data_IF_725100159093
#
_entry.id   IF_725100159093
#
_cell.length_a   1.000
_cell.length_b   1.000
_cell.length_c   1.000
_cell.angle_alpha   90.00
_cell.angle_beta   90.00
_cell.angle_gamma   90.00
#
_symmetry.space_group_name_H-M   'P 1'
#
loop_
_entity.id
_entity.type
_entity.pdbx_description
1 polymer ?
#
# COMPACT_ATOMS: atom_id res chain seq x y z
N UNK A 1 -19.04 -4.33 -34.89
CA UNK A 1 -17.36 -4.46 -34.10
C UNK A 1 -17.52 -3.93 -32.93
N UNK A 2 -17.63 -5.09 -31.56
CA UNK A 2 -17.74 -4.17 -30.68
C UNK A 2 -16.56 -4.52 -29.69
N UNK A 3 -16.60 -3.40 -29.12
CA UNK A 3 -15.35 -3.37 -28.17
C UNK A 3 -15.73 -3.81 -26.94
N UNK A 4 -14.78 -4.51 -26.41
CA UNK A 4 -14.82 -5.38 -25.23
C UNK A 4 -13.98 -3.98 -24.49
N UNK A 5 -15.28 -3.89 -23.39
CA UNK A 5 -14.72 -2.86 -22.14
C UNK A 5 -13.70 -4.14 -21.73
N UNK A 6 -12.59 -3.59 -21.13
CA UNK A 6 -11.57 -4.50 -19.97
C UNK A 6 -12.59 -4.18 -18.77
N UNK A 7 -13.19 -4.92 -18.22
CA UNK A 7 -13.17 -4.88 -16.49
C UNK A 7 -11.68 -4.59 -15.86
N UNK A 8 -11.31 -4.16 -15.53
CA UNK A 8 -10.26 -3.64 -14.85
C UNK A 8 -10.66 -3.60 -13.09
N UNK A 9 -10.18 -4.10 -12.34
CA UNK A 9 -9.50 -4.10 -11.46
C UNK A 9 -9.87 -4.70 -10.15
N UNK A 10 -10.55 -5.65 -9.83
CA UNK A 10 -10.69 -6.51 -8.13
C UNK A 10 -9.81 -7.72 -8.00
N UNK A 11 -9.68 -8.28 -8.79
CA UNK A 11 -8.97 -9.84 -9.02
C UNK A 11 -7.18 -9.42 -8.73
N UNK A 12 -6.99 -8.73 -9.37
CA UNK A 12 -5.11 -8.13 -9.09
C UNK A 12 -4.31 -8.30 -7.72
N UNK A 13 -4.80 -7.34 -7.04
CA UNK A 13 -4.32 -7.73 -5.46
C UNK A 13 -4.19 -8.67 -4.82
N UNK A 14 -5.54 -9.50 -4.65
CA UNK A 14 -5.64 -11.54 -4.30
C UNK A 14 -4.69 -12.21 -5.03
N UNK A 15 -4.21 -11.80 -6.24
CA UNK A 15 -3.85 -12.82 -7.03
C UNK A 15 -2.16 -12.12 -6.87
N UNK A 16 -2.12 -11.03 -6.37
CA UNK A 16 -0.77 -10.45 -6.12
C UNK A 16 -0.09 -10.96 -4.93
N UNK A 17 -0.91 -11.57 -3.59
CA UNK A 17 -0.88 -12.03 -2.70
C UNK A 17 -0.75 -13.55 -2.26
N UNK A 18 -1.75 -14.02 -3.68
CA UNK A 18 -1.52 -15.42 -4.03
C UNK A 18 -0.76 -16.27 -5.08
N UNK A 19 0.05 -15.35 -5.66
CA UNK A 19 1.12 -15.49 -6.69
C UNK A 19 2.12 -16.12 -5.87
N UNK A 20 2.79 -16.28 -5.13
CA UNK A 20 3.47 -17.10 -4.19
C UNK A 20 2.72 -18.69 -4.30
N UNK A 21 3.46 -19.17 -4.96
CA UNK A 21 3.42 -20.72 -5.71
C UNK A 21 2.89 -21.72 -4.25
N UNK A 22 3.45 -20.81 -2.49
CA UNK A 22 3.37 -21.74 -1.86
C UNK A 22 2.22 -21.18 -1.08
N UNK A 23 1.20 -20.38 -1.15
CA UNK A 23 0.03 -19.77 -0.89
C UNK A 23 -0.82 -20.03 -1.82
N UNK A 24 -0.60 -20.70 -3.36
CA UNK A 24 -1.92 -20.77 -3.82
C UNK A 24 -2.11 -22.56 -3.49
N UNK A 25 -1.64 -22.74 -3.25
CA UNK A 25 -1.68 -24.58 -2.94
C UNK A 25 -2.49 -24.58 -1.37
N UNK A 26 -2.60 -23.04 -0.38
CA UNK A 26 -3.51 -23.80 0.58
C UNK A 26 -4.63 -22.64 0.60
N UNK A 27 -5.09 -21.68 -0.38
CA UNK A 27 -6.13 -21.09 -0.59
C UNK A 27 -7.24 -21.18 -1.15
N UNK A 28 -7.65 -22.92 -1.29
CA UNK A 28 -9.18 -23.26 -2.11
C UNK A 28 -10.34 -23.08 -1.09
N UNK A 29 -10.63 -22.03 -1.05
CA UNK A 29 -12.13 -21.52 -0.34
C UNK A 29 -12.16 -20.45 0.94
N UNK A 30 -13.20 -20.02 0.67
CA UNK A 30 -13.37 -19.13 2.11
C UNK A 30 -14.08 -19.81 3.31
N UNK A 31 -13.51 -19.59 4.10
CA UNK A 31 -14.39 -20.55 5.40
C UNK A 31 -14.90 -19.42 6.07
N UNK A 32 -16.32 -19.29 6.76
CA UNK A 32 -16.63 -18.95 7.55
C UNK A 32 -16.46 -19.16 9.35
N UNK A 33 -15.86 -17.71 9.60
CA UNK A 33 -14.99 -18.26 11.25
C UNK A 33 -16.18 -16.93 12.25
N UNK A 34 -16.32 -17.60 13.58
CA UNK A 34 -17.26 -16.83 14.48
C UNK A 34 -16.41 -15.57 14.61
N UNK A 35 -16.70 -14.27 14.20
CA UNK A 35 -16.21 -13.26 14.76
C UNK A 35 -15.35 -13.05 15.86
N UNK A 36 -15.79 -13.66 17.09
CA UNK A 36 -15.55 -13.32 18.32
C UNK A 36 -13.72 -14.56 18.28
N UNK A 37 -13.56 -15.55 17.55
CA UNK A 37 -12.40 -16.33 17.34
C UNK A 37 -11.67 -14.86 16.49
N UNK A 38 -11.95 -14.30 15.95
CA UNK A 38 -11.10 -13.02 14.88
C UNK A 38 -10.53 -12.21 15.98
N UNK A 39 -9.24 -11.73 15.87
CA UNK A 39 -8.36 -10.86 16.29
C UNK A 39 -7.22 -9.83 15.80
N UNK A 40 -7.32 -8.89 15.92
CA UNK A 40 -6.65 -7.59 15.14
C UNK A 40 -5.18 -8.19 14.70
N UNK A 41 -4.62 -7.35 14.00
CA UNK A 41 -3.15 -7.79 13.10
C UNK A 41 -2.07 -7.01 14.16
N UNK A 42 -0.92 -7.49 14.66
CA UNK A 42 0.14 -7.11 15.30
C UNK A 42 0.79 -5.54 15.14
N UNK A 43 0.58 -5.15 13.62
CA UNK A 43 0.81 -4.01 13.33
C UNK A 43 -0.17 -3.30 12.31
N UNK A 44 -1.19 -2.59 13.01
CA UNK A 44 -2.36 -1.97 11.86
C UNK A 44 -1.77 -0.49 11.83
N UNK A 45 -0.78 -0.09 10.42
CA UNK A 45 -0.51 1.34 10.33
C UNK A 45 -1.45 2.07 10.03
N UNK A 46 -2.79 1.75 10.29
CA UNK A 46 -3.64 2.44 9.80
C UNK A 46 -4.76 2.77 11.46
N UNK A 47 -3.89 3.73 12.14
CA UNK A 47 -4.30 4.49 13.69
C UNK A 47 -5.18 5.27 13.89
N UNK A 48 -6.26 5.63 12.69
CA UNK A 48 -7.24 6.34 12.59
C UNK A 48 -8.38 6.01 11.54
N UNK A 49 -9.15 5.80 11.85
CA UNK A 49 -10.69 5.15 11.18
C UNK A 49 -11.54 6.11 11.23
N UNK A 50 -11.51 6.73 10.29
CA UNK A 50 -12.75 8.15 10.35
C UNK A 50 -14.52 6.91 10.36
N UNK A 51 -14.82 7.78 11.71
CA UNK A 51 -15.61 6.63 12.11
C UNK A 51 -17.18 7.08 11.20
N UNK A 52 -17.50 7.48 10.17
CA UNK A 52 -18.26 8.48 9.60
C UNK A 52 -18.34 6.81 8.34
N UNK A 53 -16.99 7.07 7.59
CA UNK A 53 -16.51 5.77 6.47
C UNK A 53 -16.67 4.65 7.12
N UNK A 54 -16.53 4.38 8.64
CA UNK A 54 -16.84 2.86 8.92
C UNK A 54 -17.86 2.59 9.18
N UNK A 55 -19.21 3.50 9.80
CA UNK A 55 -20.46 3.27 9.41
C UNK A 55 -21.10 3.20 8.30
N UNK A 56 -20.88 3.73 7.48
CA UNK A 56 -21.06 3.13 5.97
C UNK A 56 -20.86 2.28 5.64
N UNK A 57 -19.88 1.60 5.73
CA UNK A 57 -19.17 0.32 5.25
C UNK A 57 -19.79 -0.77 6.68
N UNK A 58 -20.08 -0.52 7.53
CA UNK A 58 -21.13 -1.34 8.60
C UNK A 58 -22.68 -1.61 7.56
N UNK A 59 -23.09 -0.22 7.74
CA UNK A 59 -24.35 -0.45 6.94
C UNK A 59 -24.28 -1.12 5.55
N UNK A 60 -23.21 -1.20 4.92
CA UNK A 60 -23.49 -1.69 3.64
C UNK A 60 -23.01 -3.15 3.69
N UNK A 61 -22.69 -3.50 4.98
CA UNK A 61 -22.17 -5.30 4.92
C UNK A 61 -23.10 -5.97 5.80
N UNK A 62 -24.09 -5.34 6.78
CA UNK A 62 -25.26 -5.69 7.00
C UNK A 62 -26.10 -6.08 6.16
N UNK A 63 -26.52 -5.05 4.99
CA UNK A 63 -27.14 -5.58 3.50
C UNK A 63 -26.80 -6.56 3.28
N UNK A 64 -25.38 -6.55 2.35
CA UNK A 64 -24.64 -7.33 1.73
C UNK A 64 -23.94 -8.44 1.43
N UNK A 65 -23.30 -8.48 3.83
CA UNK A 65 -22.31 -8.95 3.82
C UNK A 65 -21.08 -8.75 3.56
N UNK A 66 -19.98 -9.66 3.88
CA UNK A 66 -18.73 -9.32 3.53
C UNK A 66 -18.45 -10.00 1.76
N UNK A 67 -18.57 -9.13 1.03
CA UNK A 67 -17.97 -9.64 -0.57
C UNK A 67 -16.45 -10.14 -0.81
N UNK A 68 -15.62 -9.61 -0.23
CA UNK A 68 -14.23 -9.78 0.14
C UNK A 68 -13.79 -10.51 1.30
N UNK A 69 -13.44 -11.58 1.17
CA UNK A 69 -13.31 -12.25 2.65
C UNK A 69 -11.84 -11.54 3.26
N UNK A 70 -11.44 -11.57 4.45
CA UNK A 70 -10.98 -11.64 5.34
C UNK A 70 -9.52 -12.31 4.87
N UNK A 71 -7.79 -12.09 4.92
CA UNK A 71 -6.98 -12.87 5.16
C UNK A 71 -6.59 -13.24 6.87
N UNK A 72 -6.17 -14.31 6.93
CA UNK A 72 -5.90 -14.57 8.20
C UNK A 72 -5.15 -15.88 8.81
N UNK A 73 -4.13 -15.82 9.19
CA UNK A 73 -3.55 -16.75 9.57
C UNK A 73 -3.56 -17.48 11.63
N UNK A 74 -3.86 -18.41 11.49
CA UNK A 74 -4.06 -19.25 12.27
C UNK A 74 -3.13 -19.41 13.53
N UNK A 75 -3.35 -18.77 14.91
CA UNK A 75 -2.63 -18.30 16.41
C UNK A 75 -2.66 -20.54 16.93
N UNK A 76 -1.35 -20.53 17.54
CA UNK A 76 -1.61 -21.11 18.63
C UNK A 76 -2.18 -21.50 19.50
N UNK A 77 -2.50 -20.69 20.10
CA UNK A 77 -4.33 -20.22 21.05
C UNK A 77 -5.59 -20.39 20.38
N UNK A 78 -5.62 -21.33 19.19
CA UNK A 78 -6.72 -21.48 18.06
C UNK A 78 -7.82 -20.40 17.76
N UNK A 79 -7.14 -19.26 17.81
CA UNK A 79 -7.54 -17.69 17.67
C UNK A 79 -7.20 -17.73 16.02
N UNK A 80 -7.49 -16.75 15.56
CA UNK A 80 -6.95 -16.00 14.22
C UNK A 80 -7.05 -14.73 13.97
N UNK A 81 -5.61 -14.66 13.56
CA UNK A 81 -5.20 -12.87 13.81
C UNK A 81 -5.28 -12.56 12.17
N UNK A 82 -5.65 -11.28 11.88
CA UNK A 82 -6.01 -10.37 10.84
C UNK A 82 -4.84 -10.39 10.24
N UNK A 83 -4.16 -10.34 8.88
CA UNK A 83 -3.21 -9.91 8.09
C UNK A 83 -3.98 -8.66 7.24
N UNK A 84 -4.89 -9.09 6.35
CA UNK A 84 -5.76 -8.20 5.74
C UNK A 84 -7.06 -8.31 5.86
N UNK A 85 -7.82 -6.72 5.95
CA UNK A 85 -9.38 -6.62 5.99
C UNK A 85 -9.63 -6.60 7.23
N UNK A 86 -8.85 -5.60 8.40
CA UNK A 86 -9.13 -4.89 9.60
C UNK A 86 -10.55 -4.33 10.02
N UNK A 87 -10.67 -3.27 8.59
CA UNK A 87 -11.82 -2.66 7.95
C UNK A 87 -13.02 -2.90 8.10
N UNK A 88 -13.15 -4.28 7.19
CA UNK A 88 -13.90 -4.95 7.24
C UNK A 88 -14.74 -5.67 8.62
N UNK A 89 -13.74 -6.32 9.13
CA UNK A 89 -13.53 -6.87 10.36
C UNK A 89 -14.54 -5.83 11.78
N UNK A 90 -13.83 -5.10 11.63
CA UNK A 90 -14.59 -3.63 12.94
C UNK A 90 -16.07 -3.60 12.10
N UNK A 91 -16.40 -3.56 10.88
CA UNK A 91 -17.20 -2.93 10.33
C UNK A 91 -18.28 -3.82 10.57
N UNK A 92 -17.99 -5.47 10.47
CA UNK A 92 -18.58 -6.54 10.31
C UNK A 92 -19.19 -6.62 12.45
N UNK A 93 -18.44 -6.21 12.72
CA UNK A 93 -18.80 -5.86 14.63
C UNK A 93 -19.60 -5.09 14.84
N UNK A 94 -19.57 -3.90 14.05
CA UNK A 94 -20.32 -2.69 14.18
C UNK A 94 -21.78 -3.02 13.82
N UNK A 95 -21.58 -3.64 12.41
CA UNK A 95 -23.19 -4.74 11.83
C UNK A 95 -23.95 -5.29 12.70
N UNK A 96 -23.01 -6.29 13.32
CA UNK A 96 -23.67 -7.08 14.38
C UNK A 96 -23.24 -8.44 13.72
N UNK A 97 -22.71 -9.25 12.90
CA UNK A 97 -22.53 -10.11 12.40
C UNK A 97 -21.69 -10.92 13.24
N UNK A 98 -22.41 -11.94 12.98
CA UNK A 98 -21.76 -13.09 14.30
C UNK A 98 -20.43 -14.01 13.66
N UNK A 99 -20.52 -14.07 12.68
CA UNK A 99 -19.61 -15.35 11.62
C UNK A 99 -18.95 -13.97 10.22
N UNK A 100 -17.95 -14.25 9.88
CA UNK A 100 -16.91 -13.51 9.11
C UNK A 100 -16.65 -13.86 8.29
N UNK A 101 -16.34 -14.20 6.37
CA UNK A 101 -15.71 -15.45 5.20
C UNK A 101 -14.27 -14.83 5.80
N UNK A 102 -13.81 -15.66 5.49
CA UNK A 102 -11.88 -15.78 6.02
C UNK A 102 -11.00 -16.82 5.07
N UNK A 103 -10.07 -15.86 4.53
CA UNK A 103 -9.29 -16.97 3.78
C UNK A 103 -8.16 -17.51 5.33
N UNK A 104 -7.96 -18.62 5.05
CA UNK A 104 -6.69 -18.92 6.14
C UNK A 104 -5.25 -19.24 5.53
N UNK A 105 -4.23 -18.47 5.80
CA UNK A 105 -3.03 -18.79 5.40
C UNK A 105 -2.49 -19.23 6.44
N UNK A 106 -1.32 -20.06 6.07
CA UNK A 106 -0.35 -20.68 6.81
C UNK A 106 1.03 -19.29 7.00
N UNK A 107 1.03 -18.95 7.99
CA UNK A 107 2.31 -17.77 8.30
C UNK A 107 3.04 -17.66 9.51
N UNK A 108 4.51 -17.44 9.74
CA UNK A 108 4.69 -17.14 10.83
C UNK A 108 4.75 -15.31 11.32
N UNK A 109 5.37 -14.95 12.11
CA UNK A 109 4.92 -13.40 12.38
C UNK A 109 5.96 -12.63 11.53
N UNK A 110 6.49 -13.59 10.68
CA UNK A 110 7.27 -12.61 10.03
C UNK A 110 6.65 -12.01 8.68
N UNK A 111 6.16 -13.61 8.33
CA UNK A 111 5.50 -14.00 7.13
C UNK A 111 4.12 -13.01 7.22
N UNK A 112 3.44 -13.33 8.22
CA UNK A 112 2.33 -12.30 8.43
C UNK A 112 2.80 -10.71 8.68
N UNK A 113 3.57 -9.70 8.94
CA UNK A 113 4.05 -8.73 8.70
C UNK A 113 4.30 -8.02 7.40
N UNK A 114 5.26 -9.22 6.75
CA UNK A 114 5.40 -8.84 5.23
C UNK A 114 4.55 -9.12 4.07
N UNK A 115 3.32 -10.11 4.34
CA UNK A 115 1.78 -9.43 3.46
C UNK A 115 1.08 -8.57 4.22
N UNK A 116 0.77 -8.15 4.91
CA UNK A 116 0.17 -6.80 5.94
C UNK A 116 0.68 -5.87 5.20
N UNK A 117 2.29 -5.45 5.21
CA UNK A 117 3.02 -4.25 4.33
C UNK A 117 2.73 -4.40 3.01
N UNK A 118 2.77 -5.27 1.94
CA UNK A 118 2.50 -5.66 0.93
C UNK A 118 1.12 -5.24 0.52
N UNK A 119 0.08 -5.91 1.22
CA UNK A 119 -1.38 -5.28 1.35
C UNK A 119 -1.97 -3.43 1.31
N UNK A 120 -0.60 -3.04 2.49
CA UNK A 120 -1.19 -2.15 2.33
C UNK A 120 -0.05 -0.98 1.62
N UNK A 121 0.98 -1.82 0.51
CA UNK A 121 1.44 -0.50 -0.49
C UNK A 121 0.73 -1.00 -1.78
N UNK A 122 -0.48 -1.65 -2.02
CA UNK A 122 -1.26 -1.80 -2.75
C UNK A 122 -2.63 -0.88 -3.08
N UNK A 123 -2.59 -0.13 -1.48
CA UNK A 123 -3.44 0.67 -1.43
C UNK A 123 -3.42 2.22 -2.73
N UNK A 124 -4.30 2.69 -3.30
CA UNK A 124 -4.29 3.44 -4.11
C UNK A 124 -4.23 5.34 -3.56
N UNK A 125 -4.41 4.93 -2.13
CA UNK A 125 -4.41 6.60 -1.32
C UNK A 125 -2.77 6.70 -0.66
N UNK A 126 -1.72 5.65 -1.34
CA UNK A 126 -0.95 6.65 -0.58
C UNK A 126 0.08 7.84 -1.41
N UNK A 127 0.62 8.29 -0.36
CA UNK A 127 1.65 9.52 -0.78
C UNK A 127 2.69 9.12 -1.23
N UNK A 128 3.47 9.60 -2.57
CA UNK A 128 5.00 9.21 -3.13
C UNK A 128 5.86 8.94 -1.81
N UNK A 129 6.05 9.40 -0.27
CA UNK A 129 6.70 9.04 0.36
C UNK A 129 6.75 8.28 0.99
N UNK A 130 5.19 7.70 1.47
CA UNK A 130 4.32 6.66 2.33
C UNK A 130 4.82 5.34 1.18
N UNK A 131 4.98 5.80 -0.13
CA UNK A 131 5.38 4.06 -0.73
C UNK A 131 6.98 4.17 -0.79
N UNK A 132 7.49 5.13 -0.82
CA UNK A 132 8.75 4.87 -1.03
C UNK A 132 9.76 4.31 0.02
N UNK A 133 8.99 4.57 1.43
CA UNK A 133 9.62 4.32 2.97
C UNK A 133 8.82 2.58 2.63
N UNK A 134 7.79 2.38 2.39
CA UNK A 134 6.88 0.97 2.41
C UNK A 134 8.46 -0.17 1.46
N UNK A 135 8.54 0.55 0.10
CA UNK A 135 9.49 -0.04 -0.45
C UNK A 135 10.60 -0.35 -0.08
N UNK A 136 11.11 0.67 0.43
CA UNK A 136 12.71 0.36 1.34
C UNK A 136 12.60 -0.66 2.48
N UNK A 137 11.38 -0.17 3.41
CA UNK A 137 11.19 -1.40 4.11
C UNK A 137 10.86 -2.78 3.80
N UNK A 138 10.50 -3.38 2.94
CA UNK A 138 10.41 -4.58 2.07
C UNK A 138 11.78 -5.44 1.73
N UNK A 139 12.96 -3.79 1.26
CA UNK A 139 13.83 -4.82 0.98
C UNK A 139 14.68 -4.16 1.52
N UNK A 140 15.11 -4.19 3.04
CA UNK A 140 15.76 -4.15 4.30
C UNK A 140 15.47 -5.15 4.90
N UNK A 141 14.34 -5.09 5.64
CA UNK A 141 13.60 -5.87 6.39
C UNK A 141 13.38 -7.28 6.07
N UNK A 142 12.95 -7.21 4.71
CA UNK A 142 12.58 -8.96 4.33
C UNK A 142 13.55 -9.48 3.18
N UNK A 143 15.10 -8.63 3.27
CA UNK A 143 15.68 -8.88 2.19
C UNK A 143 15.51 -9.27 0.48
N UNK A 144 14.07 -8.25 0.14
CA UNK A 144 13.89 -8.51 -1.22
C UNK A 144 14.63 -7.45 -2.09
N UNK A 145 14.51 -8.23 -3.04
CA UNK A 145 15.37 -7.22 -4.41
C UNK A 145 14.55 -6.24 -4.64
N UNK A 146 14.77 -5.16 -5.64
CA UNK A 146 13.67 -4.04 -6.20
C UNK A 146 13.04 -4.92 -7.18
N UNK A 147 13.24 -5.96 -7.99
CA UNK A 147 12.69 -7.22 -8.59
C UNK A 147 11.65 -7.76 -7.97
N UNK A 148 12.15 -8.47 -6.74
CA UNK A 148 11.14 -8.80 -5.95
C UNK A 148 9.99 -8.49 -5.39
N UNK A 149 10.49 -7.26 -5.03
CA UNK A 149 9.45 -5.83 -4.52
C UNK A 149 8.02 -5.78 -5.44
N UNK A 150 8.92 -4.99 -6.55
CA UNK A 150 8.37 -4.65 -8.21
C UNK A 150 6.77 -6.35 -8.60
N UNK A 151 7.17 -7.06 -8.15
CA UNK A 151 6.35 -8.11 -8.43
C UNK A 151 5.39 -8.79 -7.63
N UNK A 152 5.78 -8.47 -6.01
CA UNK A 152 5.14 -8.14 -5.11
C UNK A 152 4.16 -7.25 -4.54
N UNK A 153 4.70 -6.53 -4.94
CA UNK A 153 3.51 -4.95 -4.91
C UNK A 153 2.66 -4.92 -6.30
N UNK A 154 3.26 -5.44 -7.56
CA UNK A 154 1.96 -5.35 -8.89
C UNK A 154 2.71 -4.07 -9.46
N UNK A 155 4.11 -3.41 -9.01
CA UNK A 155 4.42 -2.39 -9.84
C UNK A 155 5.66 -2.88 -10.62
N UNK A 156 5.93 -1.99 -12.10
CA UNK A 156 7.50 -2.47 -12.66
C UNK A 156 8.62 -2.08 -11.40
N UNK A 157 9.61 -2.93 -12.02
CA UNK A 157 11.09 -2.17 -11.18
C UNK A 157 11.74 -1.03 -11.85
N UNK A 158 11.47 -0.48 -12.86
CA UNK A 158 11.89 1.18 -13.05
C UNK A 158 10.86 1.96 -12.07
N UNK A 159 9.67 1.90 -11.61
CA UNK A 159 8.60 2.47 -11.08
C UNK A 159 9.64 2.56 -9.33
N UNK A 160 9.03 1.18 -8.98
CA UNK A 160 9.98 1.06 -7.79
C UNK A 160 11.59 1.61 -7.60
N UNK A 161 12.36 2.34 -8.46
CA UNK A 161 13.71 2.26 -8.36
C UNK A 161 13.47 3.86 -8.49
N UNK A 162 12.41 4.70 -9.28
CA UNK A 162 12.10 5.44 -8.79
C UNK A 162 11.50 6.81 -7.95
N UNK A 163 10.39 6.02 -7.08
CA UNK A 163 9.79 6.09 -5.63
C UNK A 163 11.28 6.10 -5.14
N UNK A 164 11.51 5.05 -5.02
CA UNK A 164 13.03 5.01 -3.70
C UNK A 164 14.31 6.04 -4.27
N UNK A 165 14.37 6.63 -5.11
CA UNK A 165 15.43 7.47 -5.50
C UNK A 165 14.61 8.97 -4.66
N UNK A 166 13.44 9.15 -4.51
CA UNK A 166 13.05 9.98 -3.43
C UNK A 166 13.71 10.38 -1.74
N UNK A 167 14.08 9.60 -1.39
CA UNK A 167 14.42 9.17 -0.05
C UNK A 167 15.49 10.26 -0.21
N UNK A 168 16.59 9.99 -1.84
CA UNK A 168 17.50 10.80 -1.30
C UNK A 168 17.60 12.50 -1.36
N UNK A 169 16.24 13.06 -1.01
CA UNK A 169 16.19 14.24 -1.41
C UNK A 169 16.56 14.92 0.12
N UNK A 170 16.95 16.30 0.03
CA UNK A 170 16.93 16.94 1.79
C UNK A 170 15.75 17.01 2.05
N UNK A 171 15.58 16.82 3.82
CA UNK A 171 14.51 16.30 4.43
C UNK A 171 13.67 17.43 4.25
N UNK A 172 14.09 18.79 4.16
CA UNK A 172 12.78 20.20 4.14
C UNK A 172 12.06 19.89 2.60
N UNK A 173 12.84 19.05 1.69
CA UNK A 173 12.23 18.94 0.48
C UNK A 173 11.18 17.36 0.88
N UNK A 174 11.89 16.56 1.15
CA UNK A 174 10.66 15.77 1.63
C UNK A 174 9.18 16.17 1.80
N UNK A 175 9.61 16.68 2.72
CA UNK A 175 7.96 17.83 3.86
C UNK A 175 7.34 18.04 2.63
N UNK A 176 7.72 18.58 1.84
CA UNK A 176 7.08 19.40 0.62
C UNK A 176 6.25 18.44 -0.13
N UNK A 177 7.02 17.37 -0.86
CA UNK A 177 6.45 16.02 -1.23
C UNK A 177 5.48 15.50 -0.42
N UNK A 178 5.65 15.37 0.86
CA UNK A 178 4.37 14.79 2.11
C UNK A 178 3.06 15.65 2.15
N UNK A 179 3.15 16.82 1.50
CA UNK A 179 2.56 17.77 1.57
C UNK A 179 1.64 18.30 0.30
N UNK A 180 2.52 17.56 -0.63
CA UNK A 180 1.84 17.61 -1.95
C UNK A 180 2.06 19.15 -2.93
N UNK A 181 2.82 19.82 -2.04
CA UNK A 181 3.24 21.05 -2.87
C UNK A 181 4.11 20.66 -3.77
N UNK A 182 5.05 19.59 -4.13
CA UNK A 182 5.91 19.45 -4.83
C UNK A 182 5.19 18.08 -5.13
N UNK A 183 5.21 17.51 -6.68
CA UNK A 183 4.22 16.43 -7.00
C UNK A 183 5.86 15.41 -7.34
N UNK A 184 5.62 13.92 -6.88
CA UNK A 184 6.93 13.44 -7.17
C UNK A 184 7.63 13.50 -8.49
N UNK A 185 6.95 13.83 -9.63
CA UNK A 185 8.23 14.30 -10.73
C UNK A 185 8.59 15.43 -10.55
N UNK A 186 8.03 16.12 -9.95
CA UNK A 186 8.92 17.78 -9.46
C UNK A 186 10.28 17.30 -8.77
N UNK A 187 9.72 16.29 -7.86
CA UNK A 187 10.83 15.68 -6.73
C UNK A 187 12.06 14.76 -7.90
N UNK A 188 11.39 14.10 -8.54
CA UNK A 188 12.25 13.49 -9.77
C UNK A 188 13.52 13.89 -10.60
N UNK A 189 12.48 15.31 -10.94
CA UNK A 189 13.60 16.22 -11.62
C UNK A 189 14.35 17.36 -10.86
N UNK A 190 14.14 17.48 -9.28
CA UNK A 190 14.91 18.08 -8.78
C UNK A 190 15.92 17.47 -8.40
N UNK A 191 16.30 16.19 -8.06
CA UNK A 191 17.38 15.09 -7.60
C UNK A 191 17.89 14.98 -9.08
N UNK A 192 18.07 15.75 -10.05
CA UNK A 192 19.09 15.75 -11.04
C UNK A 192 19.68 16.82 -11.14
N UNK A 193 20.11 17.73 -9.50
CA UNK A 193 20.54 18.92 -9.41
C UNK A 193 21.90 18.23 -8.33
N UNK A 194 23.03 18.80 -8.96
CA UNK A 194 24.15 18.26 -8.00
C UNK A 194 24.25 17.93 -6.24
N UNK A 195 23.45 19.25 -5.91
CA UNK A 195 23.60 19.34 -4.47
C UNK A 195 22.82 19.87 -3.91
N UNK A 196 22.22 19.81 -2.92
CA UNK A 196 21.34 20.32 -1.83
C UNK A 196 20.86 21.33 -2.01
N UNK A 197 21.76 22.70 -1.69
CA UNK A 197 21.33 23.60 -2.13
C UNK A 197 21.02 23.80 -2.99
N UNK A 198 21.56 23.38 -4.50
CA UNK A 198 20.44 23.96 -6.35
C UNK A 198 19.68 22.94 -6.34
N UNK A 199 19.52 21.45 -5.34
CA UNK A 199 17.70 21.32 -5.06
C UNK A 199 16.71 22.13 -4.49
N UNK A 200 17.15 22.75 -3.33
CA UNK A 200 16.65 23.60 -2.93
C UNK A 200 16.22 25.24 -3.37
N UNK A 201 17.07 25.66 -4.37
CA UNK A 201 16.67 26.65 -4.99
C UNK A 201 16.12 26.07 -6.40
N UNK A 202 15.92 25.13 -6.71
CA UNK A 202 15.28 24.57 -8.30
C UNK A 202 14.10 24.62 -7.14
N UNK A 203 13.66 23.61 -5.78
CA UNK A 203 12.39 23.69 -5.60
C UNK A 203 11.86 24.83 -4.65
N UNK A 204 12.41 25.63 -4.70
CA UNK A 204 11.90 27.19 -4.26
C UNK A 204 11.29 28.04 -5.43
N UNK A 205 12.19 27.70 -6.76
CA UNK A 205 11.60 28.44 -7.74
C UNK A 205 10.44 27.13 -8.68
N UNK A 206 10.46 26.14 -8.18
CA UNK A 206 8.99 25.54 -9.15
C UNK A 206 7.95 25.68 -8.09
N UNK A 207 8.27 25.94 -6.86
CA UNK A 207 6.86 26.86 -5.97
C UNK A 207 6.43 27.85 -5.97
N UNK A 208 7.51 28.91 -6.22
CA UNK A 208 7.10 30.29 -6.47
C UNK A 208 6.67 30.49 -7.78
N UNK A 209 6.86 29.58 -9.15
CA UNK A 209 6.51 30.15 -10.25
C UNK A 209 5.53 29.07 -10.99
N UNK A 210 5.14 28.41 -9.94
CA UNK A 210 3.86 27.05 -10.38
C UNK A 210 4.66 26.23 -11.77
N UNK A 211 5.79 25.86 -11.64
CA UNK A 211 6.78 25.86 -12.83
C UNK A 211 5.50 23.90 -13.14
N UNK A 212 5.77 23.95 -14.83
CA UNK A 212 5.86 21.54 -14.40
C UNK A 212 6.90 21.00 -14.46
N UNK A 213 6.84 19.93 -14.30
CA UNK A 213 7.76 18.75 -14.65
C UNK A 213 8.76 19.50 -15.58
N UNK A 214 8.30 19.55 -16.58
CA UNK A 214 9.37 19.64 -17.93
C UNK A 214 10.05 21.06 -17.57
N UNK A 215 9.64 22.02 -17.33
CA UNK A 215 10.11 23.09 -16.81
C UNK A 215 10.78 22.75 -15.67
N UNK A 216 10.39 22.03 -15.11
CA UNK A 216 11.36 21.59 -13.54
C UNK A 216 13.00 21.31 -14.22
N UNK A 217 12.98 19.87 -15.31
CA UNK A 217 13.90 19.02 -16.07
C UNK A 217 14.48 20.49 -16.71
N UNK A 218 14.12 21.68 -17.17
CA UNK A 218 15.01 22.91 -17.94
C UNK A 218 15.74 23.16 -16.99
N UNK A 219 15.30 23.50 -16.00
CA UNK A 219 15.92 24.61 -14.81
C UNK A 219 17.00 23.39 -14.50
N UNK A 220 16.66 22.51 -14.03
CA UNK A 220 17.75 21.67 -13.49
C UNK A 220 19.09 21.38 -14.39
N UNK A 221 18.36 21.01 -15.45
CA UNK A 221 19.65 21.24 -16.89
C UNK A 221 20.34 22.52 -16.72
N UNK A 222 19.78 24.21 -16.13
CA UNK A 222 20.75 24.73 -16.27
C UNK A 222 21.25 24.96 -15.33
N UNK A 223 21.52 24.46 -14.28
CA UNK A 223 21.65 24.25 -12.91
C UNK A 223 22.95 23.37 -12.80
N UNK A 224 23.35 22.39 -14.12
CA UNK A 224 24.16 21.46 -13.86
C UNK A 224 25.25 22.08 -14.26
#
# INVERSE_FOLDING_TARGET
>A
MAKRKTEMGLGRGLNALLGDPDLQAQGEGSVSLPISQVEPGLNQPRKRFEPEALADLAESIRIHGIIQPLTVRRLASGYYQIIAGERRWRAAKQAGLDEVPAVIIEADDRKAMELAMIENLQREDLNPMEEAEGYQTLMQQYNMTQEETAQRVGKSRPAIANTLRLLALPEDLLTLVEEGTLSAGHARAILGAPTAELQREAAKQVVSRGLSVRQTEQLVKLLQ
#
